data_IF_134653736376
#
_entry.id   IF_134653736376
#
_cell.length_a   1.000
_cell.length_b   1.000
_cell.length_c   1.000
_cell.angle_alpha   90.00
_cell.angle_beta   90.00
_cell.angle_gamma   90.00
#
_symmetry.space_group_name_H-M   'P 1'
#
loop_
_entity.id
_entity.type
_entity.pdbx_description
1 polymer ?
#
# COMPACT_ATOMS: atom_id res chain seq x y z
N UNK A 1 -10.44 -1.09 -31.17
CA UNK A 1 -10.14 -1.44 -29.72
C UNK A 1 -8.63 -1.36 -29.98
N UNK A 2 -7.42 -1.14 -29.10
CA UNK A 2 -6.15 -1.61 -28.49
C UNK A 2 -6.50 -2.92 -28.51
N UNK A 3 -5.07 -3.33 -28.88
CA UNK A 3 -4.99 -4.96 -28.76
C UNK A 3 -4.63 -4.80 -27.06
N UNK A 4 -5.15 -5.18 -26.49
CA UNK A 4 -4.66 -5.25 -24.78
C UNK A 4 -3.86 -6.49 -25.15
N UNK A 5 -2.71 -6.47 -24.65
CA UNK A 5 -1.11 -7.37 -24.68
C UNK A 5 -2.07 -8.42 -23.12
N UNK A 6 -2.25 -9.58 -23.23
CA UNK A 6 -2.43 -10.03 -22.40
C UNK A 6 -1.40 -10.54 -21.10
N UNK A 7 0.01 -10.07 -21.08
CA UNK A 7 0.84 -10.01 -20.31
C UNK A 7 0.84 -9.00 -19.93
N UNK A 8 0.46 -7.73 -20.16
CA UNK A 8 0.05 -6.55 -19.64
C UNK A 8 -1.19 -6.89 -18.58
N UNK A 9 -1.79 -7.22 -18.53
CA UNK A 9 -2.77 -7.70 -17.65
C UNK A 9 -2.66 -8.92 -16.87
N UNK A 10 -1.90 -9.03 -17.46
CA UNK A 10 -1.26 -10.56 -16.20
C UNK A 10 0.17 -9.42 -15.32
N UNK A 11 0.30 -8.81 -15.40
CA UNK A 11 1.56 -8.17 -14.74
C UNK A 11 0.08 -7.09 -13.55
N UNK A 12 -0.69 -6.22 -14.49
CA UNK A 12 -1.27 -5.66 -13.56
C UNK A 12 -1.97 -6.71 -12.60
N UNK A 13 -2.70 -7.77 -12.69
CA UNK A 13 -2.83 -8.65 -11.73
C UNK A 13 -2.35 -9.39 -10.43
N UNK A 14 -1.23 -9.31 -10.90
CA UNK A 14 0.31 -10.02 -10.22
C UNK A 14 0.50 -8.90 -9.25
N UNK A 15 0.54 -7.31 -9.48
CA UNK A 15 1.00 -6.23 -9.03
C UNK A 15 -0.22 -6.22 -7.81
N UNK A 16 -1.65 -6.16 -8.44
CA UNK A 16 -2.93 -6.29 -7.50
C UNK A 16 -2.36 -7.32 -6.55
N UNK A 17 -2.04 -8.30 -6.91
CA UNK A 17 -2.16 -9.77 -5.80
C UNK A 17 -1.01 -9.21 -4.73
N UNK A 18 0.35 -8.84 -5.17
CA UNK A 18 1.23 -8.78 -4.06
C UNK A 18 0.99 -7.32 -3.28
N UNK A 19 0.18 -6.18 -3.95
CA UNK A 19 -0.13 -5.41 -3.29
C UNK A 19 -1.28 -5.81 -2.06
N UNK A 20 -2.41 -6.63 -2.62
CA UNK A 20 -3.20 -6.87 -1.51
C UNK A 20 -2.68 -8.03 -0.50
N UNK A 21 -1.99 -8.53 -0.57
CA UNK A 21 -1.27 -9.48 0.31
C UNK A 21 -0.32 -8.66 1.36
N UNK A 22 0.73 -7.17 1.04
CA UNK A 22 1.76 -6.75 1.40
C UNK A 22 1.13 -5.52 2.27
N UNK A 23 -0.74 -5.23 1.73
CA UNK A 23 -1.19 -4.68 2.80
C UNK A 23 -1.82 -5.23 4.20
N UNK A 24 -2.98 -6.43 3.43
CA UNK A 24 -3.18 -7.58 4.89
C UNK A 24 -2.01 -7.48 5.58
N UNK A 25 -0.78 -8.11 5.04
CA UNK A 25 0.58 -8.62 6.03
C UNK A 25 0.90 -7.57 7.25
N UNK A 26 1.16 -6.42 6.57
CA UNK A 26 1.28 -4.77 6.99
C UNK A 26 0.72 -4.78 8.36
N UNK A 27 -0.91 -4.85 8.06
CA UNK A 27 -1.63 -4.29 9.05
C UNK A 27 -2.08 -4.98 10.14
N UNK A 28 -2.05 -6.61 9.27
CA UNK A 28 -2.59 -7.68 10.88
C UNK A 28 -0.81 -7.45 11.75
N UNK A 29 0.09 -7.98 11.27
CA UNK A 29 1.25 -7.95 11.98
C UNK A 29 1.87 -6.85 12.71
N UNK A 30 1.25 -5.61 12.22
CA UNK A 30 1.43 -4.39 13.22
C UNK A 30 0.01 -4.46 14.20
N UNK A 31 -0.54 -5.15 13.85
CA UNK A 31 -1.72 -4.87 15.11
C UNK A 31 -2.02 -5.67 16.26
N UNK A 32 -1.38 -7.30 16.00
CA UNK A 32 -1.16 -8.38 16.48
C UNK A 32 0.38 -8.19 17.42
N UNK A 33 1.14 -7.33 16.80
CA UNK A 33 2.40 -6.59 17.74
C UNK A 33 2.24 -5.84 18.37
N UNK A 34 0.82 -4.43 18.36
CA UNK A 34 0.50 -3.45 18.81
C UNK A 34 -0.27 -4.40 19.84
N UNK A 35 -1.47 -5.21 20.07
CA UNK A 35 -1.84 -5.60 20.81
C UNK A 35 -0.84 -6.51 22.12
N UNK A 36 0.05 -6.85 21.64
CA UNK A 36 0.83 -7.98 22.66
C UNK A 36 1.83 -7.00 23.63
N UNK A 37 1.99 -5.79 22.62
CA UNK A 37 2.78 -4.99 23.31
C UNK A 37 1.83 -3.91 24.48
N UNK A 38 0.65 -3.81 24.13
CA UNK A 38 -0.22 -3.12 24.98
C UNK A 38 -1.37 -4.19 26.19
N UNK A 39 -0.60 -5.44 26.13
CA UNK A 39 -0.68 -6.31 27.63
C UNK A 39 0.74 -6.88 27.92
N UNK A 40 1.93 -6.14 27.57
CA UNK A 40 3.16 -6.07 28.54
C UNK A 40 3.53 -7.24 28.23
N UNK A 41 3.41 -8.35 27.01
CA UNK A 41 3.70 -8.99 26.28
C UNK A 41 5.28 -9.06 25.69
N UNK A 42 5.13 -8.07 25.01
CA UNK A 42 6.28 -7.55 24.74
C UNK A 42 6.86 -6.16 24.52
N UNK A 43 8.57 -6.37 24.21
CA UNK A 43 8.95 -4.87 24.84
C UNK A 43 9.28 -3.46 23.91
N UNK A 44 8.90 -2.34 24.34
CA UNK A 44 9.28 -0.92 23.82
C UNK A 44 10.42 -1.07 22.79
N UNK A 45 11.26 -1.44 22.91
CA UNK A 45 12.20 -1.44 21.76
C UNK A 45 12.02 -2.10 20.82
N UNK A 46 11.13 -3.62 21.06
CA UNK A 46 10.75 -4.50 19.76
C UNK A 46 9.74 -3.74 19.10
N UNK A 47 8.66 -3.61 19.91
CA UNK A 47 7.45 -2.84 19.47
C UNK A 47 7.88 -1.49 18.38
N UNK A 48 9.00 -0.90 18.87
CA UNK A 48 9.67 0.09 17.39
C UNK A 48 9.90 -0.43 16.43
N UNK A 49 10.77 -1.43 16.68
CA UNK A 49 11.28 -2.15 15.58
C UNK A 49 10.29 -2.87 14.59
N UNK A 50 8.90 -3.61 15.32
CA UNK A 50 8.08 -3.88 14.63
C UNK A 50 7.23 -2.89 13.87
N UNK A 51 7.29 -1.65 14.32
CA UNK A 51 6.18 -0.54 14.04
C UNK A 51 6.86 0.01 12.80
N UNK A 52 8.29 0.11 12.40
CA UNK A 52 9.12 0.84 12.08
C UNK A 52 9.50 -0.22 10.62
N UNK A 53 9.20 -1.50 10.64
CA UNK A 53 9.58 -2.72 9.64
C UNK A 53 8.01 -2.68 9.03
N UNK A 54 7.00 -2.71 9.60
CA UNK A 54 5.74 -2.92 8.93
C UNK A 54 5.00 -1.60 8.33
N UNK A 55 5.40 -0.42 8.61
CA UNK A 55 5.38 1.26 8.43
C UNK A 55 6.09 1.32 6.83
N UNK A 56 6.95 1.06 7.04
CA UNK A 56 7.80 0.81 5.71
C UNK A 56 7.60 -0.05 4.63
N UNK A 57 7.52 -0.89 5.27
CA UNK A 57 6.63 -1.85 4.27
C UNK A 57 5.16 -1.96 3.66
N UNK A 58 4.45 -1.02 4.38
CA UNK A 58 2.64 -0.33 4.37
C UNK A 58 3.21 0.86 3.19
N UNK A 59 4.39 1.49 3.96
CA UNK A 59 4.74 2.66 2.88
C UNK A 59 5.02 2.23 0.87
N UNK A 60 5.83 1.83 0.88
CA UNK A 60 6.63 0.86 -0.34
C UNK A 60 5.04 0.42 -1.16
N UNK A 61 4.25 -0.82 -0.51
CA UNK A 61 3.04 -0.80 -0.48
C UNK A 61 2.22 0.32 -1.68
N UNK A 62 1.93 1.42 -0.85
CA UNK A 62 0.81 2.59 -0.94
C UNK A 62 1.61 3.37 -2.20
N UNK A 63 2.98 3.03 -2.09
CA UNK A 63 3.84 3.83 -3.61
C UNK A 63 3.84 2.90 -4.71
N UNK A 64 4.08 1.66 -4.54
CA UNK A 64 3.57 0.56 -5.39
C UNK A 64 2.15 0.61 -6.26
N UNK A 65 1.27 0.99 -5.71
CA UNK A 65 0.10 1.66 -6.11
C UNK A 65 -0.28 2.88 -6.97
N UNK A 66 0.95 3.72 -6.47
CA UNK A 66 0.86 4.69 -7.35
C UNK A 66 1.47 4.40 -8.41
N UNK A 67 2.34 3.78 -8.38
CA UNK A 67 3.04 3.07 -9.68
C UNK A 67 2.27 2.37 -10.79
N UNK A 68 1.31 1.31 -10.12
CA UNK A 68 0.33 0.70 -10.64
C UNK A 68 -0.36 1.44 -11.43
N UNK A 69 -1.17 2.92 -11.00
CA UNK A 69 -1.87 3.69 -11.42
C UNK A 69 -1.09 4.29 -13.15
N UNK A 70 0.09 5.06 -12.48
CA UNK A 70 0.92 5.48 -13.63
C UNK A 70 0.71 4.44 -14.98
N UNK A 71 1.19 2.99 -14.59
CA UNK A 71 1.23 1.99 -15.87
C UNK A 71 0.15 1.40 -16.31
N UNK A 72 -1.02 1.45 -15.35
CA UNK A 72 -2.00 0.23 -15.89
C UNK A 72 -3.11 1.00 -15.97
N UNK A 73 -3.25 2.56 -15.21
CA UNK A 73 -4.52 2.97 -15.30
C UNK A 73 -5.65 2.85 -16.57
N UNK A 74 -4.54 2.92 -17.47
CA UNK A 74 -5.69 2.11 -18.86
C UNK A 74 -6.49 0.85 -18.92
N UNK A 75 -6.10 -0.54 -18.19
CA UNK A 75 -6.40 -1.27 -18.01
C UNK A 75 -7.56 -1.43 -17.02
N UNK A 76 -7.87 0.34 -16.26
CA UNK A 76 -9.16 0.20 -14.91
C UNK A 76 -10.29 0.19 -15.67
N UNK A 77 -11.08 -0.74 -15.43
CA UNK A 77 -12.66 -0.50 -15.36
C UNK A 77 -13.39 0.81 -15.35
N UNK A 78 -14.25 1.62 -16.42
CA UNK A 78 -14.89 2.79 -15.95
C UNK A 78 -15.13 2.67 -14.62
N UNK A 79 -15.98 2.00 -13.93
CA UNK A 79 -16.87 1.93 -12.86
C UNK A 79 -16.31 2.09 -11.64
N UNK A 80 -14.98 1.57 -11.69
CA UNK A 80 -13.73 1.62 -10.70
C UNK A 80 -13.03 2.86 -10.75
N UNK A 81 -12.79 3.43 -11.47
CA UNK A 81 -11.64 4.38 -12.00
C UNK A 81 -11.91 5.71 -11.40
N UNK A 82 -13.04 6.10 -10.57
CA UNK A 82 -13.38 7.02 -9.74
C UNK A 82 -12.30 6.99 -8.37
N UNK A 83 -12.92 5.75 -8.25
CA UNK A 83 -12.06 5.51 -6.62
C UNK A 83 -10.54 5.13 -6.58
N UNK A 84 -10.55 4.45 -7.23
CA UNK A 84 -8.55 4.28 -7.39
C UNK A 84 -8.64 5.49 -8.08
N UNK A 85 -8.76 6.50 -8.49
CA UNK A 85 -8.20 7.69 -8.73
C UNK A 85 -8.38 8.52 -8.05
N UNK A 86 -9.49 8.80 -7.18
CA UNK A 86 -9.50 9.67 -6.20
C UNK A 86 -7.95 9.41 -5.00
N UNK A 87 -8.63 8.13 -4.48
CA UNK A 87 -6.97 6.96 -3.72
C UNK A 87 -6.14 7.60 -3.82
N UNK A 88 -5.38 7.48 -5.12
CA UNK A 88 -3.98 7.47 -6.03
C UNK A 88 -3.76 8.97 -5.63
N UNK A 89 -4.60 10.20 -5.89
CA UNK A 89 -5.07 11.18 -5.53
C UNK A 89 -4.52 11.83 -4.20
N UNK A 90 -4.74 11.23 -3.36
CA UNK A 90 -4.60 11.56 -1.93
C UNK A 90 -3.27 10.81 -1.29
N UNK A 91 -2.96 9.71 -1.88
CA UNK A 91 -1.81 9.32 -1.57
C UNK A 91 -0.73 9.77 -2.18
N UNK A 92 -0.90 10.42 -3.68
CA UNK A 92 0.26 11.53 -3.93
C UNK A 92 0.44 12.82 -3.22
N UNK A 93 -0.84 13.37 -2.70
CA UNK A 93 -0.76 14.55 -1.68
C UNK A 93 -0.01 14.86 -0.23
N UNK A 94 -0.44 13.30 -0.17
CA UNK A 94 0.30 12.80 1.35
C UNK A 94 1.98 12.49 1.15
N UNK A 95 2.20 12.80 0.15
CA UNK A 95 3.90 13.08 -0.02
C UNK A 95 4.60 11.19 -0.15
N UNK A 96 3.82 10.24 -0.01
CA UNK A 96 4.23 8.61 -0.22
C UNK A 96 5.57 8.63 -0.64
N UNK A 97 6.01 8.76 -1.95
CA UNK A 97 6.61 9.01 -2.78
C UNK A 97 8.09 9.47 -2.43
N UNK A 98 8.14 10.35 -1.47
CA UNK A 98 8.86 11.30 -0.73
C UNK A 98 10.04 10.47 -0.01
N UNK A 99 8.70 9.87 1.19
CA UNK A 99 8.99 9.21 2.25
C UNK A 99 9.55 8.38 2.03
N UNK A 100 9.25 7.13 0.85
CA UNK A 100 9.87 6.34 0.41
C UNK A 100 11.25 6.30 -0.07
N UNK A 101 11.34 7.44 -0.37
CA UNK A 101 12.85 7.74 -0.91
C UNK A 101 13.69 8.59 0.24
N UNK A 102 13.41 9.40 0.88
CA UNK A 102 14.18 9.82 1.75
C UNK A 102 14.15 9.10 3.59
N UNK A 103 13.08 8.02 3.83
CA UNK A 103 13.40 7.48 4.57
C UNK A 103 13.38 6.10 4.52
N UNK A 104 13.12 5.36 3.61
CA UNK A 104 12.85 3.92 3.02
C UNK A 104 14.45 3.70 2.64
N UNK A 105 14.21 4.24 1.67
CA UNK A 105 15.32 4.07 0.27
C UNK A 105 16.78 4.40 0.70
N UNK A 106 17.07 5.82 0.88
CA UNK A 106 18.56 6.32 0.96
C UNK A 106 18.33 6.99 2.44
N UNK A 107 19.78 7.01 2.80
CA UNK A 107 20.19 7.07 4.03
C UNK A 107 20.41 8.42 3.77
N UNK A 108 20.65 9.65 2.55
CA UNK A 108 21.30 10.29 2.71
C UNK A 108 20.29 11.40 1.79
N UNK A 109 19.78 12.81 2.23
CA UNK A 109 19.09 12.99 1.90
C UNK A 109 19.70 15.03 0.82
N UNK A 110 20.09 14.56 -0.46
CA UNK A 110 21.06 15.28 -1.50
C UNK A 110 20.35 16.93 -1.47
N UNK A 111 19.23 17.18 -1.08
CA UNK A 111 18.85 18.89 -0.91
C UNK A 111 19.24 18.69 0.81
N UNK A 112 19.47 18.37 1.67
CA UNK A 112 19.37 18.57 3.14
C UNK A 112 21.15 18.47 3.06
N UNK A 113 21.66 17.77 2.29
CA UNK A 113 23.20 17.25 2.32
C UNK A 113 23.30 16.53 3.53
N UNK A 114 22.63 15.86 4.26
CA UNK A 114 22.49 14.96 5.68
C UNK A 114 21.87 14.12 5.24
N UNK A 115 21.87 12.92 6.37
CA UNK A 115 20.69 12.22 6.88
C UNK A 115 19.45 13.04 7.46
N UNK A 116 18.25 12.14 7.23
CA UNK A 116 16.87 12.90 8.16
C UNK A 116 17.45 12.31 9.52
N UNK A 117 16.93 13.40 10.32
CA UNK A 117 16.53 13.07 11.66
C UNK A 117 15.73 12.39 11.97
N UNK A 118 15.18 12.00 13.38
CA UNK A 118 13.88 10.92 13.61
C UNK A 118 12.73 12.14 13.64
N UNK A 119 13.07 13.23 14.06
CA UNK A 119 12.00 13.97 14.52
C UNK A 119 11.63 14.35 12.52
N UNK A 120 12.39 14.70 11.65
CA UNK A 120 11.78 14.99 10.24
C UNK A 120 11.08 13.41 9.68
N UNK A 121 11.61 12.40 9.69
CA UNK A 121 11.09 10.85 9.68
C UNK A 121 9.52 11.01 10.13
N UNK A 122 9.56 11.41 11.29
CA UNK A 122 8.60 11.31 11.71
C UNK A 122 7.23 12.23 11.58
N UNK A 123 7.88 13.30 11.09
CA UNK A 123 6.94 14.39 10.89
C UNK A 123 6.42 14.13 9.20
N UNK A 124 7.14 13.30 8.52
CA UNK A 124 7.17 12.76 7.15
C UNK A 124 5.88 11.91 7.54
N UNK A 125 5.84 10.60 8.29
CA UNK A 125 4.77 10.10 8.12
C UNK A 125 3.47 10.42 8.62
N UNK A 126 3.73 11.65 9.48
CA UNK A 126 2.35 11.92 10.28
C UNK A 126 1.94 12.26 9.13
N UNK A 127 2.62 13.18 7.90
CA UNK A 127 1.63 13.98 6.88
C UNK A 127 0.66 12.88 6.33
N UNK A 128 1.72 11.43 6.26
CA UNK A 128 1.16 10.41 5.61
C UNK A 128 -0.20 9.54 6.17
N UNK A 129 -0.10 9.29 7.30
CA UNK A 129 -1.08 8.59 8.44
C UNK A 129 -1.73 9.62 8.97
N UNK A 130 -1.34 11.04 9.14
CA UNK A 130 -2.28 11.65 10.23
C UNK A 130 -2.34 10.94 12.07
N UNK A 131 -2.86 10.52 11.83
CA UNK A 131 -3.42 9.37 13.47
C UNK A 131 -3.45 8.05 13.25
N UNK A 132 -2.20 7.15 13.33
CA UNK A 132 -1.60 5.72 13.36
C UNK A 132 -2.99 4.93 13.12
N UNK A 133 -3.88 4.94 14.08
CA UNK A 133 -4.83 4.23 14.30
C UNK A 133 -6.04 3.83 13.20
N UNK A 134 -6.62 5.04 12.95
CA UNK A 134 -7.13 5.70 11.29
C UNK A 134 -6.77 5.08 10.72
N UNK A 135 -5.19 5.37 10.50
CA UNK A 135 -4.66 5.33 9.39
C UNK A 135 -4.46 3.52 8.56
N UNK A 136 -4.44 2.70 9.97
CA UNK A 136 -4.18 1.86 9.60
C UNK A 136 -5.76 0.66 9.34
N UNK A 137 -6.96 1.31 9.90
CA UNK A 137 -8.25 0.96 9.74
C UNK A 137 -8.70 1.31 7.99
N UNK A 138 -7.66 2.51 7.62
CA UNK A 138 -8.63 2.98 6.38
C UNK A 138 -7.28 2.15 5.22
N UNK A 139 -6.49 1.50 5.59
CA UNK A 139 -5.66 0.63 5.00
C UNK A 139 -6.54 -0.71 4.76
N UNK A 140 -6.67 -0.97 5.69
CA UNK A 140 -7.54 -2.67 5.98
C UNK A 140 -8.55 -2.89 7.13
N UNK A 141 -9.53 -2.70 7.32
CA UNK A 141 -10.30 -2.99 8.05
C UNK A 141 -11.08 -4.08 8.47
N UNK A 142 -10.50 -5.32 8.96
CA UNK A 142 -11.08 -6.70 8.95
C UNK A 142 -12.49 -7.02 9.79
N UNK A 143 -13.32 -5.58 10.19
CA UNK A 143 -14.48 -5.83 10.43
C UNK A 143 -15.40 -4.92 9.89
N UNK A 144 -14.74 -4.20 8.78
CA UNK A 144 -15.60 -3.09 7.65
C UNK A 144 -14.53 -2.67 6.75
N UNK A 145 -14.32 -3.98 5.75
CA UNK A 145 -13.73 -3.63 4.68
C UNK A 145 -15.00 -3.80 3.39
N UNK A 146 -15.75 -3.40 3.45
CA UNK A 146 -17.20 -2.51 2.47
C UNK A 146 -16.07 -1.83 1.40
N UNK A 147 -16.08 -2.19 -0.30
CA UNK A 147 -15.71 -1.51 -1.27
C UNK A 147 -16.63 -0.08 -1.22
N UNK A 148 -15.89 1.02 -1.27
CA UNK A 148 -14.91 1.69 -1.05
C UNK A 148 -14.25 1.84 -0.20
N UNK A 149 -14.41 1.54 1.17
CA UNK A 149 -13.87 2.56 2.17
C UNK A 149 -12.32 2.29 2.56
N UNK A 150 -12.11 0.88 2.24
CA UNK A 150 -10.57 0.44 2.29
C UNK A 150 -9.65 0.67 1.47
N UNK A 151 -8.30 0.77 1.64
CA UNK A 151 -6.81 0.57 0.29
C UNK A 151 -7.17 -0.78 0.04
N UNK A 152 -7.12 -1.91 0.69
CA UNK A 152 -7.39 -3.29 0.88
C UNK A 152 -8.48 -3.69 -0.28
N UNK A 153 -9.97 -3.04 0.16
CA UNK A 153 -11.16 -3.20 -0.51
C UNK A 153 -11.06 -2.88 -2.27
N UNK A 154 -10.47 -1.63 -2.49
CA UNK A 154 -10.42 -0.91 -3.39
C UNK A 154 -9.63 -2.04 -4.60
N UNK A 155 -8.32 -2.18 -3.77
CA UNK A 155 -7.25 -3.34 -4.75
C UNK A 155 -7.98 -4.85 -4.89
N UNK A 156 -8.97 -4.87 -3.61
CA UNK A 156 -9.17 -6.23 -3.90
C UNK A 156 -10.26 -6.42 -5.20
N UNK A 157 -11.35 -5.56 -5.48
CA UNK A 157 -12.64 -5.47 -5.93
C UNK A 157 -12.01 -4.65 -7.64
N UNK A 158 -10.96 -3.97 -7.58
CA UNK A 158 -10.48 -4.07 -8.40
C UNK A 158 -9.36 -5.27 -9.50
N UNK A 159 -8.97 -6.31 -8.51
CA UNK A 159 -8.22 -7.35 -9.06
C UNK A 159 -9.34 -8.41 -10.06
N UNK A 160 -10.13 -8.48 -8.38
CA UNK A 160 -10.93 -9.57 -8.82
C UNK A 160 -11.74 -9.52 -10.14
N UNK A 161 -12.08 -7.73 -10.38
CA UNK A 161 -12.80 -7.35 -11.40
C UNK A 161 -12.01 -7.67 -12.83
N UNK A 162 -10.44 -7.20 -13.00
CA UNK A 162 -9.67 -7.68 -13.64
C UNK A 162 -9.67 -8.74 -14.44
N UNK A 163 -9.58 -9.86 -13.24
CA UNK A 163 -9.82 -11.52 -13.32
C UNK A 163 -10.79 -11.98 -13.94
N UNK A 164 -11.82 -11.22 -13.35
CA UNK A 164 -13.21 -11.63 -14.64
C UNK A 164 -13.19 -11.47 -16.14
N UNK A 165 -13.18 -10.20 -15.84
CA UNK A 165 -13.18 -9.18 -17.16
C UNK A 165 -11.94 -9.97 -18.33
N UNK A 166 -10.77 -10.52 -17.99
CA UNK A 166 -9.79 -11.12 -18.52
C UNK A 166 -9.74 -12.61 -19.11
N UNK A 167 -10.67 -12.94 -18.01
CA UNK A 167 -10.51 -14.63 -17.75
C UNK A 167 -9.14 -15.09 -17.27
N UNK A 168 -8.60 -14.35 -16.15
CA UNK A 168 -7.39 -14.64 -15.17
C UNK A 168 -7.44 -15.67 -14.11
N UNK A 169 -7.19 -16.84 -14.81
CA UNK A 169 -6.66 -17.78 -13.69
C UNK A 169 -5.59 -17.55 -12.54
N UNK A 170 -5.64 -18.32 -11.56
CA UNK A 170 -4.73 -17.88 -10.35
C UNK A 170 -3.10 -18.71 -10.85
N UNK A 171 -3.05 -19.90 -12.00
CA UNK A 171 -2.23 -20.36 -12.69
C UNK A 171 -1.52 -19.88 -13.35
N UNK A 172 -2.13 -19.10 -13.78
CA UNK A 172 -1.48 -18.12 -15.06
C UNK A 172 -0.50 -16.98 -14.55
N UNK A 173 -1.52 -16.41 -13.58
CA UNK A 173 -0.71 -15.34 -12.39
C UNK A 173 0.64 -16.28 -11.91
N UNK A 174 0.96 -17.44 -11.49
CA UNK A 174 2.08 -18.17 -10.92
C UNK A 174 3.26 -18.60 -11.83
N UNK A 175 2.75 -18.90 -12.82
CA UNK A 175 3.20 -20.19 -14.15
C UNK A 175 4.07 -18.84 -14.93
N UNK A 176 3.74 -17.53 -14.97
CA UNK A 176 4.53 -16.91 -15.66
C UNK A 176 6.21 -15.87 -15.54
#
# INVERSE_FOLDING_TARGET
>A
MRDINRSSVLDAVYVLNDLFDSLIAGTMVFDNYQSKFTRGEFSQAGIVAVQKMCVSHLILALNKLCEFWERFHHLVPAELRPEIKALVSQLQSRDVKKFRNAVVAHVWDKKRRRALTQFEAVALLNRISGHPGSFLLWLNNPKDNAYPKTVVSIVETLRDRLRVQYGVTADEVFQR
#
